data_IF_219791308228
#
_entry.id   IF_219791308228
#
_cell.length_a   1.000
_cell.length_b   1.000
_cell.length_c   1.000
_cell.angle_alpha   90.00
_cell.angle_beta   90.00
_cell.angle_gamma   90.00
#
_symmetry.space_group_name_H-M   'P 1'
#
loop_
_entity.id
_entity.type
_entity.pdbx_description
1 polymer ?
#
# COMPACT_ATOMS: atom_id res chain seq x y z
N UNK A 1 -6.89 22.73 10.51
CA UNK A 1 -5.85 21.66 10.40
C UNK A 1 -6.36 20.69 9.32
N UNK A 2 -5.17 20.30 8.00
CA UNK A 2 -5.83 19.85 6.66
C UNK A 2 -5.98 18.08 7.70
N UNK A 3 -6.89 17.67 7.81
CA UNK A 3 -7.17 16.03 7.81
C UNK A 3 -6.25 15.13 7.64
N UNK A 4 -5.33 14.56 8.21
CA UNK A 4 -4.43 13.58 7.77
C UNK A 4 -5.07 12.45 7.65
N UNK A 5 -5.35 12.86 5.88
CA UNK A 5 -5.93 11.48 4.69
C UNK A 5 -5.43 10.32 5.12
N UNK A 6 -6.45 9.82 5.89
CA UNK A 6 -6.37 8.19 6.09
C UNK A 6 -5.93 7.23 5.51
N UNK A 7 -5.71 6.54 5.46
CA UNK A 7 -4.93 4.76 4.40
C UNK A 7 -6.13 5.17 3.78
N UNK A 8 -5.88 4.36 2.52
CA UNK A 8 -7.13 3.49 1.69
C UNK A 8 -7.27 1.82 2.00
N UNK A 9 -8.09 1.39 2.08
CA UNK A 9 -8.40 -0.12 2.54
C UNK A 9 -7.29 -0.52 2.05
N UNK A 10 -6.39 -0.61 0.81
CA UNK A 10 -5.04 -0.91 0.72
C UNK A 10 -4.30 -0.20 1.29
N UNK A 11 -4.20 0.57 1.20
CA UNK A 11 -2.67 1.10 2.54
C UNK A 11 -3.00 0.38 3.34
N UNK A 12 -4.05 0.46 4.37
CA UNK A 12 -4.31 -0.39 5.66
C UNK A 12 -3.26 -2.04 5.62
N UNK A 13 -4.13 -2.23 4.42
CA UNK A 13 -3.84 -4.05 4.35
C UNK A 13 -2.09 -3.32 3.95
N UNK A 14 -1.49 -3.26 2.82
CA UNK A 14 -0.18 -2.76 2.96
C UNK A 14 0.49 -2.51 4.09
N UNK A 15 -0.23 -1.99 5.12
CA UNK A 15 1.14 -1.48 6.34
C UNK A 15 1.07 -2.50 7.14
N UNK A 16 -0.34 -3.56 7.61
CA UNK A 16 -0.40 -4.52 8.06
C UNK A 16 0.45 -5.47 7.75
N UNK A 17 0.55 -5.82 6.38
CA UNK A 17 1.93 -6.85 5.57
C UNK A 17 3.52 -6.60 6.07
N UNK A 18 3.43 -5.35 5.40
CA UNK A 18 5.02 -4.85 6.01
C UNK A 18 5.36 -4.73 7.46
N UNK A 19 4.69 -4.46 8.24
CA UNK A 19 4.74 -4.99 9.81
C UNK A 19 5.01 -6.84 10.06
N UNK A 20 4.32 -7.54 9.15
CA UNK A 20 4.30 -8.87 9.30
C UNK A 20 5.89 -9.50 8.95
N UNK A 21 6.32 -8.62 7.86
CA UNK A 21 7.26 -8.86 7.16
C UNK A 21 8.22 -8.03 8.21
N UNK A 22 8.41 -7.47 8.84
CA UNK A 22 9.37 -6.73 9.39
C UNK A 22 10.10 -5.70 8.30
N UNK A 23 9.38 -5.43 7.52
CA UNK A 23 9.90 -4.37 6.15
C UNK A 23 8.86 -2.66 5.94
N UNK A 24 9.73 -1.80 5.84
CA UNK A 24 9.83 -0.42 5.67
C UNK A 24 9.17 -0.10 4.15
N UNK A 25 8.44 1.44 4.22
CA UNK A 25 7.64 1.13 3.08
C UNK A 25 8.74 1.78 2.17
N UNK A 26 10.02 2.52 2.63
CA UNK A 26 11.14 2.69 1.97
C UNK A 26 11.95 1.32 1.08
N UNK A 27 12.09 0.14 1.93
CA UNK A 27 12.51 -0.81 1.52
C UNK A 27 11.38 -1.80 0.04
N UNK A 28 9.96 -1.27 0.42
CA UNK A 28 8.87 -2.01 -0.99
C UNK A 28 9.58 -0.69 -1.78
N UNK A 29 9.18 0.40 -1.79
CA UNK A 29 9.32 1.34 -2.05
C UNK A 29 10.90 1.10 -3.53
N UNK A 30 11.84 0.48 -2.70
CA UNK A 30 13.42 0.11 -3.44
C UNK A 30 12.58 -0.83 -4.38
N UNK A 31 12.14 -1.99 -3.60
CA UNK A 31 11.81 -3.26 -4.38
C UNK A 31 11.21 -3.17 -5.44
N UNK A 32 10.41 -2.53 -5.57
CA UNK A 32 9.24 -2.00 -6.80
C UNK A 32 9.62 -1.02 -7.68
N UNK A 33 10.86 0.03 -7.26
CA UNK A 33 11.74 0.79 -8.32
C UNK A 33 10.72 2.18 -8.38
N UNK A 34 10.37 2.78 -7.04
CA UNK A 34 9.59 4.37 -6.67
C UNK A 34 9.77 4.42 -6.15
N UNK A 35 9.92 6.01 -5.88
CA UNK A 35 9.98 6.50 -4.63
C UNK A 35 9.06 6.53 -3.73
N UNK A 36 9.90 6.76 -2.21
CA UNK A 36 8.80 6.32 -1.18
C UNK A 36 7.51 7.22 -1.29
N UNK A 37 7.90 8.53 -1.19
CA UNK A 37 6.76 9.29 -1.67
C UNK A 37 5.29 9.28 -2.39
N UNK A 38 5.53 8.79 -3.56
CA UNK A 38 5.33 8.03 -4.39
C UNK A 38 4.23 7.21 -3.97
N UNK A 39 4.63 5.93 -3.38
CA UNK A 39 4.44 5.27 -2.67
C UNK A 39 3.50 5.66 -1.57
N UNK A 40 3.81 6.84 -0.71
CA UNK A 40 2.50 6.88 0.59
C UNK A 40 1.65 7.54 -0.13
N UNK A 41 1.72 8.08 -1.52
CA UNK A 41 0.74 8.77 -2.04
C UNK A 41 -0.22 7.89 -2.32
N UNK A 42 0.39 6.92 -2.97
CA UNK A 42 -1.04 5.84 -3.69
C UNK A 42 -1.65 5.14 -2.53
N UNK A 43 -0.95 5.12 -1.18
CA UNK A 43 -1.60 3.90 -0.27
C UNK A 43 -2.22 5.33 0.84
N UNK A 44 -2.75 6.72 0.41
CA UNK A 44 -3.51 7.41 0.66
C UNK A 44 -4.46 7.88 -0.44
N UNK A 45 -4.62 7.31 -1.27
CA UNK A 45 -5.54 7.50 -2.40
C UNK A 45 -5.07 8.84 -3.32
N UNK A 46 -4.09 9.32 -3.04
CA UNK A 46 -3.75 11.27 -3.62
C UNK A 46 -3.35 11.03 -4.92
N UNK A 47 -2.46 9.94 -5.62
CA UNK A 47 -2.15 9.20 -7.13
C UNK A 47 -2.81 8.10 -7.35
N UNK A 48 -3.19 8.06 -8.53
CA UNK A 48 -3.19 6.65 -9.13
C UNK A 48 -2.47 5.84 -9.07
N UNK A 49 -2.51 4.44 -8.17
CA UNK A 49 -1.36 3.60 -9.01
C UNK A 49 -1.79 2.45 -9.61
N UNK A 50 -2.09 2.95 -10.33
CA UNK A 50 -3.01 1.53 -11.06
C UNK A 50 -1.73 0.67 -11.69
N UNK A 51 -0.78 0.89 -12.36
CA UNK A 51 0.15 0.04 -12.47
C UNK A 51 1.38 -0.60 -11.49
N UNK A 52 0.97 0.71 -10.25
CA UNK A 52 1.63 -0.34 -9.15
C UNK A 52 0.85 -1.06 -8.08
N UNK A 53 0.15 -1.19 -8.24
CA UNK A 53 -0.98 -2.01 -7.10
C UNK A 53 -0.66 -3.00 -7.44
N UNK A 54 -0.44 -3.82 -8.69
CA UNK A 54 -0.40 -4.84 -8.61
C UNK A 54 1.70 -5.60 -8.41
N UNK A 55 2.55 -4.45 -8.65
CA UNK A 55 3.86 -4.82 -8.10
C UNK A 55 3.91 -4.84 -6.98
N UNK A 56 3.41 -3.94 -5.96
CA UNK A 56 3.13 -4.06 -4.63
C UNK A 56 2.69 -5.54 -4.04
N UNK A 57 1.22 -5.60 -4.74
CA UNK A 57 0.71 -6.99 -4.00
C UNK A 57 1.73 -7.75 -4.25
N UNK A 58 2.32 -8.00 -4.99
CA UNK A 58 3.41 -8.98 -5.55
C UNK A 58 4.59 -9.19 -4.73
N UNK A 59 4.95 -7.91 -4.36
CA UNK A 59 6.26 -7.61 -3.59
C UNK A 59 6.03 -8.31 -2.16
N UNK A 60 4.66 -8.13 -1.69
CA UNK A 60 4.56 -8.31 -0.36
C UNK A 60 3.39 -9.76 -0.47
N UNK A 61 3.65 -10.23 -1.27
CA UNK A 61 2.50 -11.33 -1.66
C UNK A 61 1.52 -11.53 -1.31
N UNK A 62 0.61 -10.67 -1.34
CA UNK A 62 -0.79 -10.49 -0.65
C UNK A 62 -1.29 -10.84 -1.88
N UNK A 63 -2.75 -11.46 -1.83
CA UNK A 63 -3.73 -12.07 -2.78
C UNK A 63 -4.53 -11.49 -2.80
N UNK A 64 -4.85 -11.02 -3.72
CA UNK A 64 -6.14 -9.90 -4.58
C UNK A 64 -7.44 -10.38 -3.82
N UNK A 65 -7.26 -11.53 -3.51
CA UNK A 65 -9.06 -11.92 -2.52
C UNK A 65 -9.15 -11.63 -1.09
N UNK A 66 -7.66 -11.02 -0.56
CA UNK A 66 -7.55 -10.73 0.89
C UNK A 66 -8.16 -8.86 0.84
N UNK A 67 -8.21 -8.36 -0.30
CA UNK A 67 -8.43 -6.93 -0.61
C UNK A 67 -10.26 -7.15 -0.65
N UNK A 68 -11.00 -7.82 -0.65
CA UNK A 68 -12.37 -7.68 -0.77
C UNK A 68 -12.86 -8.28 0.69
N UNK A 69 -12.36 -7.80 1.52
CA UNK A 69 -12.74 -8.12 3.04
C UNK A 69 -13.03 -7.30 4.02
N UNK A 70 -12.33 -5.86 3.48
CA UNK A 70 -12.62 -4.57 4.87
C UNK A 70 -13.63 -3.48 4.35
N UNK A 71 -14.76 -3.78 2.77
CA UNK A 71 -15.46 -2.95 2.72
C UNK A 71 -16.79 -3.62 3.18
N UNK A 72 -17.40 -4.13 3.96
CA UNK A 72 -18.36 -4.78 4.34
C UNK A 72 -18.58 -5.10 5.81
N UNK A 73 -18.14 -3.61 6.76
CA UNK A 73 -17.86 -4.13 8.09
C UNK A 73 -18.17 -2.46 8.61
#
# INVERSE_FOLDING_TARGET
MKARKELTPLGIIVKKKLIELNKTQRSLAKDIGINEFFLINILRGRQPGKQYIPKILRALNINSEEIRTEDES
#
